data_IF_131059439447
#
_entry.id   IF_131059439447
#
_cell.length_a   1.000
_cell.length_b   1.000
_cell.length_c   1.000
_cell.angle_alpha   90.00
_cell.angle_beta   90.00
_cell.angle_gamma   90.00
#
_symmetry.space_group_name_H-M   'P 1'
#
loop_
_entity.id
_entity.type
_entity.pdbx_description
1 polymer ?
#
# COMPACT_ATOMS: atom_id res chain seq x y z
N UNK A 1 -14.64 20.76 -12.61
CA UNK A 1 -14.52 19.83 -12.18
C UNK A 1 -13.20 19.83 -11.07
N UNK A 2 -12.99 18.95 -9.81
CA UNK A 2 -12.71 19.17 -8.65
C UNK A 2 -10.84 18.24 -9.12
N UNK A 3 -10.07 18.86 -8.59
CA UNK A 3 -8.65 18.03 -8.80
C UNK A 3 -8.53 16.78 -7.68
N UNK A 4 -9.23 17.26 -6.45
CA UNK A 4 -9.52 16.31 -5.22
C UNK A 4 -10.04 15.15 -5.85
N UNK A 5 -11.28 15.45 -6.80
CA UNK A 5 -12.08 14.16 -7.49
C UNK A 5 -11.42 13.14 -8.18
N UNK A 6 -10.28 14.20 -9.15
CA UNK A 6 -9.64 13.33 -10.13
C UNK A 6 -8.33 12.29 -9.22
N UNK A 7 -8.04 13.30 -7.97
CA UNK A 7 -6.96 12.39 -8.15
C UNK A 7 -7.61 11.07 -6.68
N UNK A 8 -8.77 11.41 -6.39
CA UNK A 8 -9.15 10.01 -5.68
C UNK A 8 -9.91 9.50 -6.70
N UNK A 9 -10.16 9.48 -7.55
CA UNK A 9 -10.65 9.05 -8.71
C UNK A 9 -9.22 7.77 -9.75
N UNK A 10 -8.03 8.76 -9.53
CA UNK A 10 -6.64 7.82 -9.63
C UNK A 10 -6.19 6.68 -8.71
N UNK A 11 -6.21 7.11 -7.46
CA UNK A 11 -5.98 6.41 -6.29
C UNK A 11 -7.02 5.08 -6.79
N UNK A 12 -8.49 5.11 -6.87
CA UNK A 12 -9.03 3.96 -7.11
C UNK A 12 -8.83 3.09 -8.35
N UNK A 13 -8.36 3.62 -8.98
CA UNK A 13 -8.19 3.23 -10.62
C UNK A 13 -6.74 2.48 -10.69
N UNK A 14 -5.56 3.08 -9.93
CA UNK A 14 -4.76 2.44 -9.64
C UNK A 14 -4.41 1.28 -8.67
N UNK A 15 -5.46 1.30 -7.51
CA UNK A 15 -5.45 0.31 -6.81
C UNK A 15 -6.66 -1.26 -7.50
N UNK A 16 -6.82 -0.76 -8.65
CA UNK A 16 -7.94 -1.88 -9.50
C UNK A 16 -9.43 -2.07 -8.58
N UNK A 17 -9.64 -1.33 -7.88
CA UNK A 17 -11.09 -1.83 -7.31
C UNK A 17 -12.27 -0.53 -7.40
N UNK A 18 -13.09 -1.48 -7.59
CA UNK A 18 -14.70 -0.90 -8.19
C UNK A 18 -14.90 0.31 -6.56
N UNK A 19 -15.78 1.12 -7.14
CA UNK A 19 -16.66 2.30 -6.28
C UNK A 19 -17.19 1.46 -4.95
N UNK A 20 -17.76 0.13 -5.16
CA UNK A 20 -18.06 -0.39 -3.87
C UNK A 20 -16.93 -0.79 -3.10
N UNK A 21 -15.68 -1.74 -3.70
CA UNK A 21 -14.85 -2.03 -2.96
C UNK A 21 -14.14 -1.14 -2.14
N UNK A 22 -13.53 -0.19 -3.28
CA UNK A 22 -13.14 0.94 -2.53
C UNK A 22 -13.50 1.93 -1.62
N UNK A 23 -14.85 2.10 -1.30
CA UNK A 23 -15.37 2.49 -0.43
C UNK A 23 -15.97 1.74 0.94
N UNK A 24 -15.94 0.32 0.89
CA UNK A 24 -15.94 -1.41 1.66
C UNK A 24 -14.86 -0.28 2.39
N UNK A 25 -13.50 -0.45 2.25
CA UNK A 25 -12.18 0.03 3.03
C UNK A 25 -12.14 1.01 3.66
N UNK A 26 -13.19 2.49 3.31
CA UNK A 26 -12.90 3.34 3.63
C UNK A 26 -14.46 3.63 4.81
N UNK A 27 -15.77 2.68 4.86
CA UNK A 27 -16.62 2.46 5.49
C UNK A 27 -17.63 3.76 4.80
N UNK A 28 -17.27 3.75 3.45
CA UNK A 28 -18.50 4.62 2.57
C UNK A 28 -19.27 3.41 1.37
N UNK A 29 -20.13 4.48 1.57
CA UNK A 29 -21.14 3.52 0.09
C UNK A 29 -20.39 3.49 -1.19
N UNK A 30 -21.01 2.54 -2.08
CA UNK A 30 -20.67 3.14 -3.48
C UNK A 30 -20.74 4.33 -3.81
N UNK A 31 -22.42 4.80 -3.69
CA UNK A 31 -22.63 6.33 -4.27
C UNK A 31 -22.31 7.18 -3.33
N UNK A 32 -21.78 7.02 -1.91
CA UNK A 32 -20.62 8.33 -1.61
C UNK A 32 -19.93 8.40 -2.41
N UNK A 33 -18.97 7.41 -2.54
CA UNK A 33 -17.89 7.16 -3.92
C UNK A 33 -18.12 8.11 -4.60
N UNK A 34 -19.23 7.86 -5.70
CA UNK A 34 -19.78 8.32 -7.10
C UNK A 34 -19.50 9.78 -6.88
N UNK A 35 -20.17 10.47 -5.50
CA UNK A 35 -20.44 11.44 -5.57
C UNK A 35 -19.28 12.33 -5.27
N UNK A 36 -18.33 11.72 -4.95
CA UNK A 36 -16.84 12.12 -4.63
C UNK A 36 -16.28 12.62 -5.62
N UNK A 37 -15.98 11.12 -6.47
CA UNK A 37 -15.58 11.23 -7.61
C UNK A 37 -16.23 11.98 -8.78
N UNK A 38 -17.69 12.79 -8.60
CA UNK A 38 -18.27 13.11 -9.63
C UNK A 38 -17.77 15.26 -9.22
N UNK A 39 -17.53 14.73 -8.26
CA UNK A 39 -17.23 16.50 -7.43
C UNK A 39 -18.28 17.08 -6.46
N UNK A 40 -19.63 16.08 -6.78
CA UNK A 40 -20.69 16.54 -6.36
C UNK A 40 -20.73 16.42 -4.17
N UNK A 41 -19.52 15.63 -4.12
CA UNK A 41 -19.66 16.02 -2.44
C UNK A 41 -17.74 15.80 -2.51
N UNK A 42 -17.52 16.81 -1.55
CA UNK A 42 -16.29 17.35 -0.79
C UNK A 42 -15.91 15.95 0.45
N UNK A 43 -15.24 15.24 0.19
CA UNK A 43 -14.53 14.31 1.24
C UNK A 43 -14.12 14.90 2.64
N UNK A 44 -14.48 14.44 3.89
CA UNK A 44 -14.40 15.06 4.81
C UNK A 44 -12.80 15.19 4.93
N UNK A 45 -12.44 15.71 6.22
CA UNK A 45 -10.68 15.93 6.49
C UNK A 45 -10.69 13.98 6.96
N UNK A 46 -11.60 13.36 7.69
CA UNK A 46 -11.47 12.18 8.08
C UNK A 46 -11.54 11.73 7.39
N UNK A 47 -12.40 11.20 6.11
CA UNK A 47 -12.15 10.70 4.95
C UNK A 47 -10.70 10.77 4.08
N UNK A 48 -9.80 12.03 4.12
CA UNK A 48 -9.18 11.85 3.07
C UNK A 48 -8.37 11.07 4.37
N UNK A 49 -7.78 11.73 5.27
CA UNK A 49 -6.94 11.13 6.32
C UNK A 49 -6.94 9.52 6.28
N UNK A 50 -8.38 8.95 5.89
CA UNK A 50 -8.48 7.40 6.15
C UNK A 50 -8.23 6.59 4.33
N UNK A 51 -8.17 7.34 3.32
CA UNK A 51 -7.48 7.39 2.24
C UNK A 51 -5.90 7.06 1.97
N UNK A 52 -5.91 8.05 2.79
CA UNK A 52 -4.38 8.12 3.02
C UNK A 52 -4.10 6.93 3.64
N UNK A 53 -4.49 6.99 4.86
CA UNK A 53 -3.79 5.38 5.54
C UNK A 53 -4.02 4.13 4.88
N UNK A 54 -5.28 3.92 4.38
CA UNK A 54 -5.37 2.39 4.29
C UNK A 54 -4.95 2.38 2.63
N UNK A 55 -4.53 3.16 2.08
CA UNK A 55 -3.91 3.43 0.67
C UNK A 55 -2.39 3.75 0.02
N UNK A 56 -1.99 3.91 1.25
CA UNK A 56 -0.62 4.99 1.43
C UNK A 56 -0.24 6.16 0.48
N UNK A 57 -1.27 6.87 0.88
CA UNK A 57 -0.98 8.02 -0.34
C UNK A 57 -0.43 9.21 0.63
N UNK A 58 0.61 9.63 -0.32
CA UNK A 58 0.97 11.07 0.10
C UNK A 58 -0.25 12.11 0.22
N UNK A 59 -0.73 12.75 1.88
CA UNK A 59 -1.38 13.58 1.73
C UNK A 59 -1.65 15.18 1.13
N UNK A 60 0.12 15.50 0.86
CA UNK A 60 -0.06 16.80 0.32
C UNK A 60 -0.36 16.21 -1.01
N UNK A 61 -0.09 15.38 -1.65
CA UNK A 61 -0.52 14.62 -2.78
C UNK A 61 -1.83 15.07 -3.61
N UNK A 62 -2.39 14.42 -2.14
CA UNK A 62 -4.02 13.91 -2.39
C UNK A 62 -4.56 15.65 -1.93
N UNK A 63 -4.58 16.20 -1.32
CA UNK A 63 -4.60 17.76 -1.01
C UNK A 63 -4.31 18.61 -2.04
N UNK A 64 -3.16 18.57 -2.31
CA UNK A 64 -2.64 19.76 -3.06
C UNK A 64 -1.69 19.80 -4.67
N UNK A 65 -1.63 18.05 -4.54
CA UNK A 65 -1.53 17.73 -6.04
C UNK A 65 0.50 17.98 -5.87
N UNK A 66 0.97 18.05 -4.42
CA UNK A 66 2.73 18.07 -4.36
C UNK A 66 3.09 16.79 -4.17
N UNK A 67 4.19 16.95 -4.85
CA UNK A 67 4.80 15.27 -3.81
C UNK A 67 4.42 14.25 -4.98
N UNK A 68 4.63 13.01 -4.84
CA UNK A 68 4.44 11.64 -5.03
C UNK A 68 3.46 11.16 -4.61
N UNK A 69 1.97 10.55 -5.45
CA UNK A 69 1.28 9.76 -5.19
C UNK A 69 1.09 9.10 -3.74
N UNK A 70 2.30 8.19 -3.57
CA UNK A 70 2.21 7.07 -2.42
C UNK A 70 3.58 7.47 -1.81
N UNK A 71 3.37 7.37 -0.29
CA UNK A 71 4.43 7.50 0.67
C UNK A 71 5.55 6.55 0.19
N UNK A 72 6.55 6.50 0.15
CA UNK A 72 7.17 5.41 0.04
C UNK A 72 7.67 4.56 1.28
N UNK A 73 7.03 2.89 0.99
CA UNK A 73 7.22 2.17 1.96
C UNK A 73 8.32 2.13 2.55
N UNK A 74 8.74 1.52 4.19
CA UNK A 74 9.95 1.29 4.49
C UNK A 74 10.27 0.03 4.72
N UNK A 75 11.21 -0.26 4.47
CA UNK A 75 12.21 -1.13 4.49
C UNK A 75 11.39 -2.68 5.19
N UNK A 76 11.10 -2.08 6.49
CA UNK A 76 10.17 -3.60 6.86
C UNK A 76 9.19 -3.74 6.20
N UNK A 77 8.33 -2.77 6.09
CA UNK A 77 6.73 -2.35 5.01
C UNK A 77 7.05 -3.42 3.90
N UNK A 78 8.07 -3.11 3.01
CA UNK A 78 8.30 -4.36 1.90
C UNK A 78 9.09 -5.75 2.30
N UNK A 79 9.51 -5.81 3.29
CA UNK A 79 9.69 -7.19 3.77
C UNK A 79 8.25 -7.95 4.08
N UNK A 80 7.77 -7.31 4.60
CA UNK A 80 6.46 -7.63 5.18
C UNK A 80 5.29 -7.95 4.48
N UNK A 81 5.74 -7.16 3.38
CA UNK A 81 4.59 -7.98 2.23
C UNK A 81 4.96 -9.13 1.62
N UNK A 82 6.09 -9.14 1.18
CA UNK A 82 6.99 -10.28 0.58
C UNK A 82 6.93 -11.51 1.35
N UNK A 83 7.34 -11.37 2.67
CA UNK A 83 6.55 -12.55 3.29
C UNK A 83 4.95 -13.08 3.51
N UNK A 84 4.61 -12.23 3.20
CA UNK A 84 3.18 -12.27 3.22
C UNK A 84 2.96 -12.82 2.02
N UNK A 85 3.03 -12.31 0.95
CA UNK A 85 3.37 -13.02 -0.73
C UNK A 85 3.29 -14.40 -0.52
N UNK A 86 5.11 -15.05 -0.18
CA UNK A 86 5.74 -15.79 -0.19
C UNK A 86 4.55 -17.15 0.55
N UNK A 87 3.92 -16.75 2.06
CA UNK A 87 3.04 -17.57 2.92
C UNK A 87 1.54 -17.72 2.14
N UNK A 88 1.21 -17.09 1.31
CA UNK A 88 0.11 -17.12 0.29
C UNK A 88 0.42 -18.37 -0.91
N UNK A 89 1.42 -18.51 -1.19
CA UNK A 89 1.66 -19.59 -2.34
C UNK A 89 1.54 -20.80 -1.55
N UNK A 90 1.56 -21.72 -2.20
CA UNK A 90 1.61 -22.97 -2.02
C UNK A 90 2.34 -23.63 -1.61
N UNK A 91 3.77 -23.10 -1.68
CA UNK A 91 5.19 -23.92 -1.81
C UNK A 91 5.60 -24.31 -0.30
N UNK A 92 5.33 -25.55 0.08
CA UNK A 92 5.95 -26.03 1.50
C UNK A 92 7.62 -25.73 1.24
N UNK A 93 8.47 -25.73 0.56
CA UNK A 93 9.74 -25.39 0.52
C UNK A 93 9.89 -23.70 0.94
N UNK A 94 9.07 -22.45 0.30
CA UNK A 94 8.87 -21.19 0.65
C UNK A 94 8.38 -20.86 1.66
N UNK A 95 7.57 -21.92 2.51
CA UNK A 95 7.27 -21.49 3.82
C UNK A 95 8.52 -22.18 4.76
N UNK A 96 8.88 -23.25 4.57
CA UNK A 96 9.97 -23.69 5.59
C UNK A 96 11.47 -22.41 5.66
N UNK A 97 11.58 -22.29 4.37
CA UNK A 97 12.66 -21.25 4.31
C UNK A 97 12.39 -19.67 5.20
N UNK A 98 10.73 -19.18 4.78
CA UNK A 98 10.74 -18.13 5.64
C UNK A 98 10.07 -18.62 7.28
N UNK A 99 10.21 -19.64 7.58
CA UNK A 99 10.15 -20.20 9.24
C UNK A 99 11.40 -20.10 9.31
N UNK A 100 12.90 -20.82 9.00
CA UNK A 100 14.25 -20.52 8.72
C UNK A 100 14.37 -19.18 9.55
N UNK A 101 14.26 -18.44 8.43
CA UNK A 101 14.45 -17.08 8.75
C UNK A 101 13.82 -16.27 9.71
N UNK A 102 12.64 -16.38 9.77
CA UNK A 102 12.02 -15.91 11.03
C UNK A 102 12.68 -16.22 12.54
N UNK A 103 13.04 -17.71 12.48
CA UNK A 103 13.37 -18.21 13.70
C UNK A 103 15.00 -17.38 13.99
N UNK A 104 16.09 -16.81 13.46
CA UNK A 104 16.92 -16.21 13.58
C UNK A 104 16.94 -15.11 14.20
N UNK A 105 18.18 -14.31 15.06
CA UNK A 105 18.29 -13.16 16.24
C UNK A 105 18.42 -11.78 14.66
N UNK A 106 17.80 -10.83 15.42
CA UNK A 106 18.11 -9.40 14.14
C UNK A 106 19.64 -9.58 13.60
N UNK A 107 20.79 -10.21 14.60
CA UNK A 107 21.78 -9.29 13.89
C UNK A 107 22.25 -10.88 13.29
N UNK A 108 22.04 -12.00 13.12
CA UNK A 108 21.77 -13.29 11.83
C UNK A 108 21.14 -12.18 10.94
N UNK A 109 19.85 -11.90 11.00
CA UNK A 109 19.45 -11.36 9.89
C UNK A 109 19.78 -10.34 8.92
N UNK A 110 21.14 -9.54 10.06
CA UNK A 110 21.61 -8.57 9.20
C UNK A 110 22.42 -9.34 8.32
N UNK A 111 22.91 -10.20 9.10
CA UNK A 111 24.28 -10.52 8.29
C UNK A 111 24.13 -11.47 6.94
N UNK A 112 22.84 -12.11 7.17
CA UNK A 112 22.06 -12.83 6.05
C UNK A 112 22.01 -11.82 4.97
N UNK A 113 21.00 -10.60 5.37
CA UNK A 113 20.79 -10.01 4.53
C UNK A 113 21.63 -9.09 3.60
N UNK A 114 23.30 -8.80 4.44
CA UNK A 114 24.09 -8.06 4.08
C UNK A 114 24.79 -9.12 3.02
N UNK A 115 24.61 -10.61 3.41
CA UNK A 115 25.32 -11.21 2.06
C UNK A 115 24.45 -11.76 0.99
N UNK A 116 23.32 -11.36 0.83
CA UNK A 116 22.18 -11.71 0.21
C UNK A 116 22.31 -10.51 -1.15
N UNK A 117 22.50 -9.33 -0.38
CA UNK A 117 22.72 -7.80 -1.13
C UNK A 117 24.17 -7.96 -1.87
N UNK A 118 24.96 -8.58 -1.10
CA UNK A 118 26.36 -8.61 -1.86
C UNK A 118 26.34 -9.68 -3.00
N UNK A 119 25.10 -11.01 -3.16
CA UNK A 119 25.21 -11.68 -4.51
C UNK A 119 24.20 -11.16 -5.25
N UNK A 120 23.41 -10.48 -5.13
CA UNK A 120 22.38 -9.94 -5.53
C UNK A 120 22.94 -8.83 -6.68
N UNK A 121 24.03 -8.22 -6.30
CA UNK A 121 24.81 -6.84 -6.61
C UNK A 121 25.73 -7.09 -7.77
N UNK A 122 26.41 -8.67 -7.30
CA UNK A 122 27.07 -9.21 -8.51
C UNK A 122 26.71 -9.50 -9.53
N UNK A 123 25.16 -9.81 -9.94
CA UNK A 123 24.67 -10.59 -10.71
C UNK A 123 24.53 -9.50 -11.99
#
# INVERSE_FOLDING_TARGET
MSELADRILAIRKDSGLSQSAFGEKLNLSQNFVWMIEKGQRDPSDRTISDICRVYGVNEAWLREGVGDMYVPKTREETIAELVGSALNGSNDFKKAVIQMICSRTDQELETLEAALRAIYESL
#
